data_IF_797094030688
#
_entry.id   IF_797094030688
#
_cell.length_a   1.000
_cell.length_b   1.000
_cell.length_c   1.000
_cell.angle_alpha   90.00
_cell.angle_beta   90.00
_cell.angle_gamma   90.00
#
_symmetry.space_group_name_H-M   'P 1'
#
loop_
_entity.id
_entity.type
_entity.pdbx_description
1 polymer ?
#
# COMPACT_ATOMS: atom_id res chain seq x y z
N UNK A 1 27.68 13.32 -29.03
CA UNK A 1 27.12 11.87 -28.94
C UNK A 1 26.36 11.13 -28.23
N UNK A 2 24.86 10.81 -27.95
CA UNK A 2 23.83 10.57 -26.88
C UNK A 2 24.72 10.74 -25.35
N UNK A 3 23.67 11.32 -24.90
CA UNK A 3 23.46 11.63 -23.47
C UNK A 3 22.18 10.42 -23.25
N UNK A 4 23.08 9.59 -21.98
CA UNK A 4 21.75 8.72 -21.66
C UNK A 4 21.17 9.42 -19.83
N UNK A 5 19.33 9.35 -20.10
CA UNK A 5 18.75 9.93 -19.23
C UNK A 5 19.43 9.29 -17.96
N UNK A 6 19.30 9.48 -16.88
CA UNK A 6 18.42 8.61 -15.62
C UNK A 6 17.67 9.08 -15.21
N UNK A 7 16.50 8.25 -14.82
CA UNK A 7 15.04 9.16 -14.27
C UNK A 7 15.04 8.86 -13.20
N UNK A 8 15.04 10.19 -12.21
CA UNK A 8 14.89 10.08 -10.91
C UNK A 8 13.68 9.76 -9.93
N UNK A 9 13.58 8.07 -9.20
CA UNK A 9 13.01 8.69 -8.77
C UNK A 9 12.11 9.15 -7.47
N UNK A 10 11.30 9.44 -7.35
CA UNK A 10 10.34 10.73 -6.49
C UNK A 10 11.23 10.72 -5.09
N UNK A 11 11.75 11.63 -4.87
CA UNK A 11 12.04 12.08 -3.26
C UNK A 11 11.28 13.30 -2.93
N UNK A 12 10.06 13.33 -1.99
CA UNK A 12 9.24 14.17 -1.29
C UNK A 12 10.00 15.35 -1.73
N UNK A 13 9.50 16.50 -2.46
CA UNK A 13 9.78 17.93 -2.09
C UNK A 13 9.35 18.29 -0.91
N UNK A 14 10.41 18.23 -0.21
CA UNK A 14 10.64 19.26 1.04
C UNK A 14 11.40 20.51 0.63
N UNK A 15 10.42 21.86 0.19
CA UNK A 15 11.10 23.26 -0.30
C UNK A 15 10.72 24.40 -0.01
N UNK A 16 10.95 24.67 1.05
CA UNK A 16 11.05 26.08 1.71
C UNK A 16 11.05 26.60 2.89
N UNK A 17 12.55 27.16 3.31
CA UNK A 17 12.54 27.68 4.76
C UNK A 17 12.09 28.70 4.67
N UNK A 18 11.45 29.61 5.41
CA UNK A 18 11.46 31.14 5.50
C UNK A 18 9.71 31.10 4.89
N UNK A 19 8.55 30.34 5.81
CA UNK A 19 7.13 31.19 6.04
C UNK A 19 7.59 31.36 7.46
N UNK A 20 6.76 32.90 7.77
CA UNK A 20 6.23 33.47 8.44
C UNK A 20 5.18 32.14 9.70
N UNK A 21 5.34 32.03 10.82
CA UNK A 21 4.84 30.68 12.26
C UNK A 21 2.87 31.13 11.59
N UNK A 22 2.53 30.63 10.78
CA UNK A 22 1.11 30.62 10.93
C UNK A 22 1.15 28.95 11.54
N UNK A 23 -0.17 29.35 12.59
CA UNK A 23 -0.50 27.53 13.24
C UNK A 23 -0.55 26.55 11.46
N UNK A 24 0.53 25.69 12.07
CA UNK A 24 0.71 24.88 10.76
C UNK A 24 -0.56 23.77 11.78
N UNK A 25 -1.53 23.62 11.46
CA UNK A 25 -2.10 22.53 11.53
C UNK A 25 -1.87 21.58 10.82
N UNK A 26 -1.31 20.39 11.32
CA UNK A 26 -0.69 19.29 10.36
C UNK A 26 -2.04 18.38 10.40
N UNK A 27 -2.91 18.89 9.13
CA UNK A 27 -3.99 17.73 8.77
C UNK A 27 -3.44 16.48 8.64
N UNK A 28 -3.98 15.51 9.20
CA UNK A 28 -3.56 14.03 8.49
C UNK A 28 -4.43 13.99 7.37
N UNK A 29 -3.20 13.45 6.76
CA UNK A 29 -4.16 12.98 5.04
C UNK A 29 -4.84 11.65 4.94
N UNK A 30 -6.17 12.04 4.56
CA UNK A 30 -7.55 11.03 4.83
C UNK A 30 -6.52 10.01 3.42
N UNK A 31 -6.27 8.72 3.96
CA UNK A 31 -5.87 7.48 3.31
C UNK A 31 -6.74 7.17 1.81
N UNK A 32 -8.12 6.92 2.73
CA UNK A 32 -9.32 6.73 1.77
C UNK A 32 -10.43 7.75 1.37
N UNK A 33 -10.48 8.32 -0.08
CA UNK A 33 -11.24 9.07 -1.06
C UNK A 33 -12.70 9.03 -0.11
N UNK A 34 -13.25 10.31 0.14
CA UNK A 34 -14.48 10.65 0.45
C UNK A 34 -15.90 10.46 -0.72
N UNK A 35 -16.21 8.93 0.09
CA UNK A 35 -17.78 8.96 -1.18
C UNK A 35 -17.40 8.53 -2.17
N UNK A 36 -16.14 7.90 -1.92
CA UNK A 36 -15.25 6.63 -3.12
C UNK A 36 -16.40 5.18 -3.05
N UNK A 37 -17.16 4.56 -4.05
CA UNK A 37 -17.21 3.14 -3.93
C UNK A 37 -16.04 2.26 -4.45
N UNK A 38 -15.82 1.69 -3.16
CA UNK A 38 -14.56 0.41 -3.18
C UNK A 38 -15.33 -0.66 -3.79
N UNK A 39 -16.40 -0.88 -3.77
CA UNK A 39 -16.80 -2.37 -4.38
C UNK A 39 -16.30 -2.26 -6.17
N UNK A 40 -16.49 -3.42 -6.49
CA UNK A 40 -16.38 -3.73 -8.16
C UNK A 40 -14.83 -4.07 -8.46
N UNK A 41 -14.29 -4.09 -9.77
CA UNK A 41 -13.15 -4.61 -10.39
C UNK A 41 -12.16 -3.60 -10.52
N UNK A 42 -12.11 -3.14 -9.07
CA UNK A 42 -10.62 -1.84 -9.07
C UNK A 42 -9.59 -2.28 -8.51
N UNK A 43 -8.52 -2.04 -8.56
CA UNK A 43 -7.21 -2.39 -8.32
C UNK A 43 -6.95 -1.47 -7.22
N UNK A 44 -6.04 -2.37 -6.08
CA UNK A 44 -5.61 -1.52 -4.88
C UNK A 44 -4.47 -2.22 -4.71
N UNK A 45 -3.53 -0.84 -4.59
CA UNK A 45 -2.15 -1.35 -3.79
C UNK A 45 -2.33 -0.66 -2.12
N UNK A 46 -2.23 -1.64 -1.70
CA UNK A 46 -2.30 -2.10 0.10
C UNK A 46 -1.07 -1.84 0.73
N UNK A 47 -0.73 -1.33 1.87
CA UNK A 47 -0.08 -1.53 2.91
C UNK A 47 -0.25 -1.73 4.06
N UNK A 48 0.69 -3.11 4.56
CA UNK A 48 0.13 -3.57 5.48
C UNK A 48 1.00 -3.61 6.64
N UNK A 49 1.44 -2.64 8.01
CA UNK A 49 2.41 -2.50 8.55
C UNK A 49 2.25 -3.11 9.88
N UNK A 50 3.33 -3.82 10.61
CA UNK A 50 3.13 -4.54 11.67
C UNK A 50 3.00 -3.39 13.03
N UNK A 51 2.83 -4.02 14.10
CA UNK A 51 2.41 -3.11 15.22
C UNK A 51 4.26 -2.76 15.72
N UNK A 52 4.01 -1.34 16.14
CA UNK A 52 5.65 -0.96 15.65
C UNK A 52 6.08 -1.21 15.06
N UNK A 53 6.38 -1.10 13.74
CA UNK A 53 7.29 -1.77 12.86
C UNK A 53 8.11 -2.54 13.56
N UNK A 54 7.58 -3.61 14.49
CA UNK A 54 8.95 -4.69 14.46
C UNK A 54 8.62 -5.69 13.30
N UNK A 55 10.04 -6.47 13.19
CA UNK A 55 10.43 -6.76 12.01
C UNK A 55 9.84 -8.42 11.90
N UNK A 56 8.59 -8.74 12.22
CA UNK A 56 8.22 -9.88 12.75
C UNK A 56 8.25 -10.63 11.10
N UNK A 57 8.29 -9.83 9.92
CA UNK A 57 8.18 -10.65 8.71
C UNK A 57 9.57 -11.52 8.13
N UNK A 58 10.75 -11.75 9.44
CA UNK A 58 12.28 -12.15 9.55
C UNK A 58 11.63 -13.84 9.41
N UNK A 59 10.78 -14.23 9.64
CA UNK A 59 10.08 -16.06 9.74
C UNK A 59 9.60 -15.98 8.86
N UNK A 60 10.51 -17.54 7.89
CA UNK A 60 9.94 -17.40 6.97
C UNK A 60 8.53 -18.24 6.69
N UNK A 61 8.74 -19.11 8.24
CA UNK A 61 7.51 -19.94 8.37
C UNK A 61 5.95 -19.03 8.92
N UNK A 62 6.59 -17.91 9.61
CA UNK A 62 5.51 -16.44 9.31
C UNK A 62 4.80 -16.34 7.77
N UNK A 63 5.68 -16.22 7.19
CA UNK A 63 5.59 -15.23 5.76
C UNK A 63 4.57 -16.29 5.01
N UNK A 64 5.44 -17.68 4.96
CA UNK A 64 4.55 -19.07 4.30
C UNK A 64 2.71 -19.09 5.02
N UNK A 65 2.74 -18.73 5.81
CA UNK A 65 1.45 -19.09 6.29
C UNK A 65 0.56 -17.87 5.86
N UNK A 66 1.23 -16.86 6.31
CA UNK A 66 0.39 -15.58 5.79
C UNK A 66 0.20 -15.79 4.25
N UNK A 67 0.75 -16.03 3.61
CA UNK A 67 0.63 -16.19 2.23
C UNK A 67 -0.29 -17.12 1.80
N UNK A 68 -0.49 -18.07 2.62
CA UNK A 68 -1.61 -19.34 2.41
C UNK A 68 -2.80 -18.56 2.65
N UNK A 69 -2.88 -18.16 3.72
CA UNK A 69 -3.96 -17.18 4.67
C UNK A 69 -4.64 -16.21 3.04
N UNK A 70 -3.52 -15.05 2.89
CA UNK A 70 -3.79 -13.94 2.00
C UNK A 70 -4.43 -14.82 0.34
N UNK A 71 -4.11 -15.91 0.30
CA UNK A 71 -4.82 -16.42 -0.85
C UNK A 71 -6.11 -17.15 -0.82
N UNK A 72 -6.30 -18.18 0.34
CA UNK A 72 -7.62 -18.34 0.62
C UNK A 72 -8.37 -17.05 1.26
N UNK A 73 -8.57 -15.82 1.69
CA UNK A 73 -9.43 -14.74 1.83
C UNK A 73 -9.68 -14.33 0.60
N UNK A 74 -8.28 -13.99 -0.33
CA UNK A 74 -8.80 -13.37 -1.92
C UNK A 74 -9.45 -13.40 -2.26
N UNK A 75 -9.55 -15.45 -2.42
CA UNK A 75 -10.53 -16.42 -3.49
C UNK A 75 -12.23 -16.25 -2.26
N UNK A 76 -12.27 -16.27 -1.43
CA UNK A 76 -13.12 -15.74 -0.40
C UNK A 76 -14.03 -14.78 -0.96
N UNK A 77 -13.03 -13.62 -0.50
CA UNK A 77 -13.63 -12.29 -1.37
C UNK A 77 -13.38 -12.22 -2.62
N UNK A 78 -13.62 -12.49 -3.84
CA UNK A 78 -13.47 -12.09 -4.53
C UNK A 78 -12.21 -11.69 -5.21
N UNK A 79 -11.28 -11.39 -4.39
CA UNK A 79 -10.24 -10.48 -4.90
C UNK A 79 -8.80 -11.42 -5.57
N UNK A 80 -8.29 -10.66 -7.05
CA UNK A 80 -6.94 -11.29 -7.84
C UNK A 80 -6.09 -10.75 -6.86
N UNK A 81 -4.97 -11.64 -6.17
CA UNK A 81 -3.24 -10.94 -6.14
C UNK A 81 -2.62 -11.07 -7.09
N UNK A 82 -2.07 -9.57 -7.66
CA UNK A 82 -1.24 -9.57 -8.84
C UNK A 82 0.26 -9.75 -8.20
N UNK A 83 0.65 -9.27 -6.89
CA UNK A 83 1.72 -9.10 -6.80
C UNK A 83 1.86 -9.04 -5.30
N UNK A 84 2.87 -9.21 -4.85
CA UNK A 84 2.94 -9.17 -2.61
C UNK A 84 4.74 -9.22 -2.39
N UNK A 85 4.90 -8.08 -1.39
CA UNK A 85 6.66 -7.65 -1.27
C UNK A 85 5.99 -7.64 0.36
N UNK A 86 7.07 -8.81 1.09
CA UNK A 86 7.56 -8.77 2.48
C UNK A 86 8.42 -7.90 2.26
N UNK A 87 8.41 -6.98 3.26
CA UNK A 87 9.89 -6.20 3.96
C UNK A 87 9.48 -6.58 5.53
N UNK A 88 10.40 -6.72 6.52
CA UNK A 88 10.70 -7.01 7.40
C UNK A 88 9.57 -7.03 8.47
N UNK A 89 9.48 -5.34 8.43
CA UNK A 89 8.37 -4.81 9.10
C UNK A 89 6.71 -4.35 8.47
N UNK A 90 6.92 -4.45 7.39
CA UNK A 90 5.60 -4.36 6.17
C UNK A 90 5.02 -5.45 5.39
N UNK A 91 4.26 -5.19 4.58
CA UNK A 91 3.47 -6.23 3.13
C UNK A 91 3.19 -4.93 2.70
N UNK A 92 3.66 -5.08 0.89
CA UNK A 92 2.83 -4.47 0.10
C UNK A 92 1.91 -5.76 -0.60
N UNK A 93 0.68 -5.02 -1.19
CA UNK A 93 -0.38 -5.86 -1.99
C UNK A 93 -0.37 -5.11 -3.23
N UNK A 94 -0.45 -5.62 -4.21
CA UNK A 94 -1.40 -5.29 -5.19
C UNK A 94 -2.47 -5.94 -5.65
N UNK A 95 -4.02 -5.87 -5.47
CA UNK A 95 -5.09 -7.13 -5.44
C UNK A 95 -6.09 -6.04 -6.38
N UNK A 96 -6.84 -7.16 -7.30
CA UNK A 96 -7.85 -6.46 -7.92
C UNK A 96 -9.28 -6.97 -7.66
N UNK A 97 -10.52 -6.35 -7.45
CA UNK A 97 -11.62 -7.13 -7.63
C UNK A 97 -11.86 -8.35 -8.92
N UNK A 98 -12.83 -9.15 -8.30
CA UNK A 98 -12.98 -10.00 -9.67
C UNK A 98 -14.11 -9.63 -10.05
N UNK A 99 -15.39 -8.97 -9.01
CA UNK A 99 -17.10 -9.54 -9.30
C UNK A 99 -16.99 -7.44 -8.83
N UNK A 100 -18.09 -7.19 -9.53
CA UNK A 100 -19.01 -5.92 -8.76
C UNK A 100 -18.95 -5.86 -7.63
N UNK A 101 -19.36 -7.38 -6.78
CA UNK A 101 -19.41 -7.19 -5.72
C UNK A 101 -18.69 -6.98 -4.56
N UNK A 102 -17.10 -7.61 -5.63
CA UNK A 102 -16.01 -7.18 -4.62
C UNK A 102 -15.54 -6.09 -3.99
N UNK A 103 -16.07 -5.92 -2.34
CA UNK A 103 -15.54 -4.56 -1.61
C UNK A 103 -14.73 -4.86 -0.65
N UNK A 104 -13.69 -3.84 -0.62
CA UNK A 104 -12.65 -3.67 0.00
C UNK A 104 -12.92 -2.76 1.45
N UNK A 105 -13.98 -2.42 1.64
CA UNK A 105 -14.32 -1.44 2.86
C UNK A 105 -14.01 -1.99 4.01
#
# INVERSE_FOLDING_TARGET
MVQERFQTVGQGFSLAKNRTMKNLVIYKKRIRLKNYDYSGCNRYFITICTHNKRPIFKDDSLVTWLVNSLKEKSESFGFKIWTYCFMPDHLHLLIEGKDFDSDMK
#
